data_IF_362773045251
#
_entry.id   IF_362773045251
#
_cell.length_a   1.000
_cell.length_b   1.000
_cell.length_c   1.000
_cell.angle_alpha   90.00
_cell.angle_beta   90.00
_cell.angle_gamma   90.00
#
_symmetry.space_group_name_H-M   'P 1'
#
loop_
_entity.id
_entity.type
_entity.pdbx_description
1 polymer ?
#
# COMPACT_ATOMS: atom_id res chain seq x y z
N UNK A 1 23.82 -42.94 -0.38
CA UNK A 1 22.09 -42.54 -0.25
C UNK A 1 22.20 -41.51 0.61
N UNK A 2 21.89 -40.44 1.27
CA UNK A 2 21.43 -39.65 0.20
C UNK A 2 22.32 -37.77 0.81
N UNK A 3 22.75 -36.95 0.62
CA UNK A 3 23.09 -35.69 1.37
C UNK A 3 21.47 -35.22 1.44
N UNK A 4 20.86 -34.57 2.38
CA UNK A 4 19.98 -33.84 3.07
C UNK A 4 20.51 -32.87 2.52
N UNK A 5 19.84 -32.46 1.75
CA UNK A 5 20.08 -30.96 0.63
C UNK A 5 19.68 -29.60 1.75
N UNK A 6 21.03 -28.98 2.07
CA UNK A 6 20.78 -27.77 2.41
C UNK A 6 19.60 -27.04 2.03
N UNK A 7 18.47 -26.34 3.05
CA UNK A 7 17.53 -25.71 2.82
C UNK A 7 18.10 -24.50 2.89
N UNK A 8 18.50 -24.28 2.09
CA UNK A 8 18.96 -22.59 1.19
C UNK A 8 17.60 -22.51 0.35
N UNK A 9 17.08 -21.89 1.10
CA UNK A 9 15.60 -20.88 0.61
C UNK A 9 16.54 -19.58 -0.03
N UNK A 10 16.77 -19.30 -1.35
CA UNK A 10 17.18 -18.43 -1.74
C UNK A 10 16.66 -17.38 -0.58
N UNK A 11 17.32 -16.49 0.67
CA UNK A 11 16.77 -14.83 0.89
C UNK A 11 15.73 -14.28 -0.29
N UNK A 12 14.65 -14.14 -0.10
CA UNK A 12 13.82 -13.61 -1.65
C UNK A 12 14.42 -12.58 -1.82
N UNK A 13 14.70 -12.43 -3.12
CA UNK A 13 15.13 -11.91 -3.84
C UNK A 13 13.71 -10.64 -3.83
N UNK A 14 14.36 -9.54 -2.60
CA UNK A 14 13.49 -8.54 -2.95
C UNK A 14 12.96 -8.13 -4.03
N UNK A 15 11.89 -8.19 -4.57
CA UNK A 15 11.37 -8.12 -6.10
C UNK A 15 10.57 -6.63 -6.20
N UNK A 16 11.63 -5.73 -6.46
CA UNK A 16 11.16 -4.26 -6.69
C UNK A 16 9.87 -4.35 -7.62
N UNK A 17 8.94 -3.60 -7.08
CA UNK A 17 7.80 -3.75 -8.32
C UNK A 17 7.68 -2.05 -9.22
N UNK A 18 7.58 -2.22 -10.57
CA UNK A 18 7.65 -1.25 -11.29
C UNK A 18 5.59 -0.46 -11.15
N UNK A 19 5.66 0.79 -10.63
CA UNK A 19 4.47 1.21 -10.82
C UNK A 19 4.19 2.73 -11.18
N UNK A 20 4.15 2.48 -12.55
CA UNK A 20 4.89 3.68 -14.00
C UNK A 20 5.97 3.89 -14.19
N UNK A 21 5.73 5.10 -13.43
CA UNK A 21 7.60 5.92 -13.33
C UNK A 21 8.08 5.70 -11.97
N UNK A 22 7.63 5.00 -11.21
CA UNK A 22 7.93 4.64 -9.73
C UNK A 22 7.64 3.72 -9.50
N UNK A 23 9.25 3.24 -8.86
CA UNK A 23 9.76 1.51 -8.72
C UNK A 23 9.87 1.48 -6.65
N UNK A 24 8.83 0.61 -6.83
CA UNK A 24 8.60 0.07 -5.13
C UNK A 24 9.64 -0.77 -4.30
N UNK A 25 10.20 -0.65 -3.97
CA UNK A 25 11.17 -1.83 -2.86
C UNK A 25 10.15 -1.53 -1.71
N UNK A 26 9.89 -2.95 -1.02
CA UNK A 26 9.46 -3.88 -0.10
C UNK A 26 10.69 -3.35 0.66
N UNK A 27 9.87 -2.48 2.02
CA UNK A 27 10.76 -2.94 3.81
C UNK A 27 10.91 -4.39 4.33
N UNK A 28 12.01 -4.89 4.89
CA UNK A 28 12.49 -6.15 5.31
C UNK A 28 11.54 -6.53 6.24
N UNK A 29 10.92 -8.10 5.76
CA UNK A 29 10.52 -8.60 6.58
C UNK A 29 10.67 -8.72 8.00
N UNK A 30 11.37 -8.15 8.92
CA UNK A 30 12.37 -8.29 9.71
C UNK A 30 11.93 -7.15 10.48
N UNK A 31 10.20 -7.12 11.20
CA UNK A 31 9.48 -6.21 12.17
C UNK A 31 9.79 -4.99 12.57
N UNK A 32 10.44 -4.45 11.65
CA UNK A 32 10.62 -2.53 11.64
C UNK A 32 9.76 -1.73 11.22
N UNK A 33 9.17 -0.70 12.54
CA UNK A 33 8.37 0.77 11.73
C UNK A 33 8.93 1.06 10.24
N UNK A 34 9.40 0.70 9.30
CA UNK A 34 10.19 1.31 8.31
C UNK A 34 9.42 0.92 7.51
N UNK A 35 8.37 1.66 6.61
CA UNK A 35 7.75 1.60 5.35
C UNK A 35 8.71 1.48 3.94
N UNK A 36 7.86 0.37 2.73
CA UNK A 36 9.50 0.35 1.85
C UNK A 36 9.48 2.29 1.19
N UNK A 37 10.34 1.76 -0.33
CA UNK A 37 11.05 2.49 -0.08
C UNK A 37 10.21 2.87 -1.32
N UNK A 38 9.63 3.98 -2.37
CA UNK A 38 9.76 4.13 -3.37
C UNK A 38 10.34 5.18 -3.99
N UNK A 39 10.88 4.84 -5.34
CA UNK A 39 11.74 5.32 -5.99
C UNK A 39 11.35 6.00 -7.37
N UNK A 40 11.95 7.35 -7.90
CA UNK A 40 11.55 7.71 -9.16
C UNK A 40 12.82 8.25 -10.00
N UNK A 41 13.74 7.61 -10.83
CA UNK A 41 14.64 8.30 -11.54
C UNK A 41 15.64 7.78 -11.07
N UNK A 42 15.73 6.88 -10.43
CA UNK A 42 16.82 6.16 -9.43
C UNK A 42 16.75 7.03 -8.27
N UNK A 43 15.97 8.11 -7.33
CA UNK A 43 16.29 8.74 -6.35
C UNK A 43 15.09 8.59 -5.55
N UNK A 44 14.94 8.43 -3.80
CA UNK A 44 14.25 8.13 -3.23
C UNK A 44 12.77 9.00 -3.29
N UNK A 45 11.67 8.79 -3.16
CA UNK A 45 10.91 9.70 -3.02
C UNK A 45 10.00 9.55 -1.92
N UNK A 46 10.01 10.63 -0.91
CA UNK A 46 9.61 10.84 0.78
C UNK A 46 7.88 10.94 0.17
N UNK A 47 7.21 9.81 0.40
CA UNK A 47 5.63 9.73 0.28
C UNK A 47 5.28 10.29 2.07
N UNK A 48 5.34 11.67 1.64
CA UNK A 48 4.19 12.29 2.98
C UNK A 48 2.96 12.00 2.66
N UNK A 49 2.63 10.85 4.27
CA UNK A 49 1.26 10.61 4.00
C UNK A 49 0.28 11.75 4.45
N UNK A 50 0.09 12.35 3.40
CA UNK A 50 -0.92 13.43 3.65
C UNK A 50 -2.11 12.97 4.25
N UNK A 51 -2.30 12.45 5.54
CA UNK A 51 -3.72 11.50 6.69
C UNK A 51 -4.10 13.01 6.06
N UNK A 52 -4.52 14.25 6.22
CA UNK A 52 -5.14 15.13 5.49
C UNK A 52 -5.96 15.10 4.21
N UNK A 53 -5.60 14.57 3.67
CA UNK A 53 -5.78 14.30 1.97
C UNK A 53 -6.62 12.77 2.17
N UNK A 54 -5.84 11.98 3.29
CA UNK A 54 -6.77 10.67 2.81
C UNK A 54 -7.93 10.96 4.04
N UNK A 55 -8.27 11.62 4.80
CA UNK A 55 -9.03 11.50 5.68
C UNK A 55 -10.54 12.63 4.84
N UNK A 56 -9.42 13.92 4.14
CA UNK A 56 -10.88 14.46 3.87
C UNK A 56 -11.26 13.44 2.59
N UNK A 57 -10.27 12.74 2.10
CA UNK A 57 -11.02 11.38 0.21
C UNK A 57 -12.40 11.12 1.84
N UNK A 58 -12.29 10.51 2.93
CA UNK A 58 -12.49 9.80 3.67
C UNK A 58 -13.98 10.15 3.98
N UNK A 59 -13.74 11.76 4.45
CA UNK A 59 -14.92 12.17 5.36
C UNK A 59 -16.06 12.27 3.87
N UNK A 60 -15.57 12.77 2.80
CA UNK A 60 -16.37 13.53 1.50
C UNK A 60 -16.81 12.09 1.23
N UNK A 61 -16.71 10.65 0.71
CA UNK A 61 -16.68 9.85 0.99
C UNK A 61 -18.07 8.83 1.70
N UNK A 62 -17.73 9.25 2.67
CA UNK A 62 -18.59 8.68 4.20
C UNK A 62 -19.97 10.36 3.42
N UNK A 63 -19.60 11.28 3.60
CA UNK A 63 -21.15 12.06 3.35
C UNK A 63 -21.42 11.89 2.44
N UNK A 64 -21.08 11.28 0.79
CA UNK A 64 -21.76 10.88 -0.40
C UNK A 64 -22.88 9.45 -0.20
N UNK A 65 -22.18 8.55 1.03
CA UNK A 65 -22.95 7.37 1.46
C UNK A 65 -24.17 7.86 2.29
N UNK A 66 -23.85 8.67 2.79
CA UNK A 66 -24.86 8.94 4.10
C UNK A 66 -26.34 9.71 3.20
N UNK A 67 -25.52 10.71 2.45
CA UNK A 67 -27.03 11.24 1.43
C UNK A 67 -27.26 9.95 0.87
N UNK A 68 -26.52 9.30 0.02
CA UNK A 68 -27.68 8.20 -1.18
C UNK A 68 -28.01 7.08 -0.11
N UNK A 69 -28.11 6.73 0.84
CA UNK A 69 -28.87 6.16 1.89
C UNK A 69 -29.88 6.92 2.66
N UNK A 70 -30.06 8.04 2.50
CA UNK A 70 -30.93 8.78 2.84
C UNK A 70 -32.22 9.30 1.77
N UNK A 71 -31.19 9.07 0.52
CA UNK A 71 -32.24 9.07 -0.86
C UNK A 71 -33.01 8.32 -0.98
N UNK A 72 -32.56 7.07 -0.82
CA UNK A 72 -33.09 5.58 -1.24
C UNK A 72 -34.37 5.49 -0.16
N UNK A 73 -34.23 5.72 1.22
CA UNK A 73 -34.81 5.62 2.03
C UNK A 73 -36.08 6.40 1.83
N UNK A 74 -36.38 7.46 1.33
CA UNK A 74 -37.19 8.62 0.75
C UNK A 74 -37.83 8.20 -0.77
N UNK A 75 -37.03 7.21 -0.85
CA UNK A 75 -37.80 6.05 -2.50
C UNK A 75 -38.59 4.88 -1.69
N UNK A 76 -38.58 4.60 -0.49
CA UNK A 76 -39.64 3.74 -0.47
C UNK A 76 -40.82 4.01 0.33
N UNK A 77 -41.33 5.26 0.34
CA UNK A 77 -42.55 5.52 0.91
C UNK A 77 -43.69 5.91 -0.52
#
# INVERSE_FOLDING_TARGET
>A
MIDSVRDQSPPSRRRSTRLGSFTYIPAPATGGAYNGILMRGGLPVTLEVTEEILQEFMDVMSGLESDLSRRWVEVEI
#
